data_IF_561509348679
#
_entry.id   IF_561509348679
#
_cell.length_a   1.000
_cell.length_b   1.000
_cell.length_c   1.000
_cell.angle_alpha   90.00
_cell.angle_beta   90.00
_cell.angle_gamma   90.00
#
_symmetry.space_group_name_H-M   'P 1'
#
loop_
_entity.id
_entity.type
_entity.pdbx_description
1 polymer ?
#
# COMPACT_ATOMS: atom_id res chain seq x y z
N UNK A 1 4.25 -15.75 -4.55
CA UNK A 1 5.04 -14.36 -4.79
C UNK A 1 6.16 -14.35 -3.92
N UNK A 2 7.13 -13.29 -4.74
CA UNK A 2 8.38 -13.57 -4.64
C UNK A 2 8.65 -12.85 -3.10
N UNK A 3 7.88 -12.65 -2.49
CA UNK A 3 8.31 -12.69 -0.95
C UNK A 3 9.18 -13.50 -0.35
N UNK A 4 9.01 -14.65 -0.34
CA UNK A 4 9.68 -15.52 0.22
C UNK A 4 10.98 -15.70 -0.06
N UNK A 5 11.30 -14.80 -0.74
CA UNK A 5 12.77 -14.75 -1.31
C UNK A 5 13.58 -13.64 -0.72
N UNK A 6 12.40 -12.76 0.81
CA UNK A 6 13.55 -11.61 1.34
C UNK A 6 13.55 -12.18 2.45
N UNK A 7 14.44 -11.91 3.41
CA UNK A 7 14.58 -12.12 5.28
C UNK A 7 13.58 -11.60 5.51
N UNK A 8 13.17 -12.12 6.70
CA UNK A 8 11.78 -11.91 7.75
C UNK A 8 11.69 -10.39 7.50
N UNK A 9 12.74 -9.63 8.39
CA UNK A 9 12.53 -8.29 8.48
C UNK A 9 12.25 -7.35 7.03
N UNK A 10 12.26 -8.23 5.89
CA UNK A 10 12.45 -7.02 4.48
C UNK A 10 10.80 -7.66 4.14
N UNK A 11 10.20 -8.84 5.13
CA UNK A 11 8.85 -9.11 4.32
C UNK A 11 8.06 -8.54 5.21
N UNK A 12 7.75 -7.96 6.31
CA UNK A 12 7.01 -7.16 7.74
C UNK A 12 7.47 -5.64 6.85
N UNK A 13 8.52 -5.46 6.18
CA UNK A 13 8.53 -4.31 5.81
C UNK A 13 7.84 -3.78 4.11
N UNK A 14 7.83 -5.40 3.12
CA UNK A 14 7.07 -4.96 1.81
C UNK A 14 5.56 -5.07 2.53
N UNK A 15 4.57 -5.99 3.46
CA UNK A 15 3.94 -5.85 3.49
C UNK A 15 3.72 -4.56 4.32
N UNK A 16 4.28 -3.52 4.78
CA UNK A 16 3.41 -2.12 5.57
C UNK A 16 3.57 -1.09 4.09
N UNK A 17 4.59 -1.39 3.41
CA UNK A 17 4.87 -0.57 2.21
C UNK A 17 3.03 -1.15 1.20
N UNK A 18 3.00 -1.90 0.85
CA UNK A 18 1.85 -2.49 0.38
C UNK A 18 0.93 -1.81 1.15
N UNK A 19 0.88 -2.57 2.07
CA UNK A 19 -0.23 -1.61 3.07
C UNK A 19 -0.55 0.07 2.60
N UNK A 20 0.57 0.53 2.77
CA UNK A 20 0.30 2.08 2.69
C UNK A 20 -0.15 1.93 1.05
N UNK A 21 0.71 1.65 0.14
CA UNK A 21 0.06 1.84 -1.64
C UNK A 21 -1.49 1.54 -1.48
N UNK A 22 -1.63 0.69 -1.47
CA UNK A 22 -3.48 0.12 -0.92
C UNK A 22 -3.92 1.28 -0.22
N UNK A 23 -3.56 1.68 0.70
CA UNK A 23 -4.81 2.92 1.44
C UNK A 23 -4.73 3.85 1.00
N UNK A 24 -3.12 4.31 0.29
CA UNK A 24 -3.37 6.13 -0.41
C UNK A 24 -3.99 6.36 -1.18
N UNK A 25 -4.67 5.64 -2.24
CA UNK A 25 -5.73 6.18 -2.94
C UNK A 25 -7.08 5.92 -3.02
N UNK A 26 -7.57 5.07 -1.85
CA UNK A 26 -8.42 4.70 -1.12
C UNK A 26 -9.58 6.31 -0.32
N UNK A 27 -10.61 6.12 -0.45
CA UNK A 27 -11.70 7.32 -0.17
C UNK A 27 -11.44 7.25 1.44
N UNK A 28 -11.79 8.34 1.84
CA UNK A 28 -12.20 8.94 3.23
C UNK A 28 -13.30 8.87 3.38
N UNK A 29 -13.64 8.42 4.86
CA UNK A 29 -14.55 8.45 5.77
C UNK A 29 -14.34 9.04 6.77
N UNK A 30 -15.59 9.72 7.20
CA UNK A 30 -15.84 10.70 8.42
C UNK A 30 -17.19 10.45 9.04
N UNK A 31 -16.56 9.55 10.04
CA UNK A 31 -17.68 8.77 10.92
C UNK A 31 -18.15 7.88 9.93
N UNK A 32 -18.28 7.30 9.17
CA UNK A 32 -18.66 6.20 8.16
C UNK A 32 -19.31 6.77 6.91
N UNK A 33 -18.88 8.34 6.64
CA UNK A 33 -19.78 8.79 5.60
C UNK A 33 -18.82 9.58 4.62
N UNK A 34 -19.04 9.63 3.32
CA UNK A 34 -18.26 10.39 2.09
C UNK A 34 -17.91 11.94 2.48
N UNK A 35 -17.41 12.80 2.34
CA UNK A 35 -17.28 14.34 2.58
C UNK A 35 -18.60 14.72 2.43
N UNK A 36 -19.56 14.62 1.28
CA UNK A 36 -20.70 15.12 1.12
C UNK A 36 -22.13 14.51 1.57
N UNK A 37 -21.70 14.35 2.48
CA UNK A 37 -22.46 13.36 3.48
C UNK A 37 -22.76 14.11 4.54
N UNK A 38 -21.12 15.36 4.58
CA UNK A 38 -21.41 15.41 6.15
C UNK A 38 -22.07 16.63 6.72
N UNK A 39 -23.11 16.74 7.70
CA UNK A 39 -23.64 17.31 8.55
C UNK A 39 -23.08 18.34 9.81
N UNK A 40 -23.61 19.16 10.05
CA UNK A 40 -23.06 19.48 11.50
C UNK A 40 -22.69 18.81 12.49
N UNK A 41 -23.19 17.74 12.53
CA UNK A 41 -23.39 16.75 13.47
C UNK A 41 -22.48 16.09 13.71
N UNK A 42 -21.54 15.82 12.21
CA UNK A 42 -20.87 14.97 12.18
C UNK A 42 -19.20 14.81 12.54
N UNK A 43 -18.34 14.09 13.38
CA UNK A 43 -17.29 14.09 13.86
C UNK A 43 -16.14 14.10 13.33
N UNK A 44 -15.83 14.90 12.88
CA UNK A 44 -14.48 15.67 11.66
C UNK A 44 -13.85 14.78 12.04
N UNK A 45 -12.47 14.39 13.41
CA UNK A 45 -11.93 13.69 14.38
C UNK A 45 -11.91 12.10 13.73
N UNK A 46 -13.47 11.69 13.39
CA UNK A 46 -13.52 10.41 13.33
C UNK A 46 -13.06 9.86 12.13
N UNK A 47 -12.00 9.86 11.29
CA UNK A 47 -11.42 10.14 10.15
C UNK A 47 -11.16 8.25 10.15
N UNK A 48 -11.58 7.72 8.87
CA UNK A 48 -11.10 6.59 8.62
C UNK A 48 -10.61 6.15 7.15
N UNK A 49 -10.40 5.15 6.61
CA UNK A 49 -10.05 4.82 4.91
C UNK A 49 -10.85 3.77 4.65
N UNK A 50 -11.57 4.02 3.20
CA UNK A 50 -12.72 3.06 3.01
C UNK A 50 -11.49 1.71 2.43
N UNK A 51 -11.65 0.45 3.06
CA UNK A 51 -10.58 -0.43 2.40
C UNK A 51 -11.40 -1.11 0.89
N UNK A 52 -10.42 -1.16 -0.01
CA UNK A 52 -10.96 -2.02 -1.42
C UNK A 52 -10.94 -3.91 -0.41
N UNK A 53 -11.80 -4.74 -1.26
CA UNK A 53 -11.67 -5.72 -0.81
C UNK A 53 -10.63 -6.95 -1.87
N UNK A 54 -10.24 -6.34 -3.00
CA UNK A 54 -9.55 -7.17 -3.43
C UNK A 54 -7.84 -6.88 -3.02
N UNK A 55 -7.91 -5.75 -2.58
CA UNK A 55 -6.98 -5.10 -2.10
C UNK A 55 -6.58 -5.72 -0.49
N UNK A 56 -7.19 -5.59 0.03
CA UNK A 56 -7.54 -6.64 1.35
C UNK A 56 -7.10 -8.33 1.39
N UNK A 57 -7.79 -8.66 0.74
CA UNK A 57 -7.76 -9.98 0.50
C UNK A 57 -6.09 -10.45 -0.12
N UNK A 58 -5.15 -9.33 -1.26
CA UNK A 58 -4.13 -9.85 -1.51
C UNK A 58 -2.67 -8.74 -0.19
N UNK A 59 -3.12 -8.67 0.59
CA UNK A 59 -2.22 -8.11 1.83
C UNK A 59 -2.64 -8.97 2.61
N UNK A 60 -3.77 -9.44 3.12
CA UNK A 60 -3.85 -10.94 4.28
C UNK A 60 -2.91 -11.93 3.22
N UNK A 61 -3.15 -12.19 1.97
CA UNK A 61 -2.26 -13.23 1.83
C UNK A 61 -1.00 -12.89 1.88
N UNK A 62 -0.51 -11.20 1.29
CA UNK A 62 0.86 -11.37 1.77
C UNK A 62 1.51 -11.20 3.05
N UNK A 63 0.69 -11.04 4.74
CA UNK A 63 0.88 -11.11 5.70
C UNK A 63 1.06 -12.84 6.13
N UNK A 64 0.65 -13.36 5.49
CA UNK A 64 1.12 -15.46 5.67
C UNK A 64 2.47 -15.11 5.47
N UNK A 65 3.21 -14.54 4.83
CA UNK A 65 4.50 -14.95 4.54
C UNK A 65 5.47 -14.39 5.84
N UNK A 66 5.05 -13.20 6.22
CA UNK A 66 5.52 -12.46 7.04
C UNK A 66 5.42 -13.36 8.93
N UNK A 67 6.57 -12.80 9.21
CA UNK A 67 6.88 -13.43 10.44
C UNK A 67 5.60 -13.28 11.87
N UNK A 68 4.29 -13.68 12.02
CA UNK A 68 3.60 -13.45 13.23
C UNK A 68 4.22 -12.85 14.30
N UNK A 69 4.44 -11.84 14.28
CA UNK A 69 5.04 -10.37 15.66
C UNK A 69 3.67 -10.51 16.15
N UNK A 70 3.61 -11.31 17.25
CA UNK A 70 2.12 -11.40 18.14
C UNK A 70 0.61 -11.78 17.11
N UNK A 71 0.17 -13.31 16.86
CA UNK A 71 -0.81 -14.09 17.20
C UNK A 71 -1.81 -12.79 18.30
N UNK A 72 -3.17 -12.91 17.89
CA UNK A 72 -4.23 -12.75 18.00
C UNK A 72 -4.81 -14.81 18.02
N UNK A 73 -4.86 -15.24 18.96
CA UNK A 73 -6.14 -16.34 19.25
C UNK A 73 -7.26 -16.16 17.76
N UNK A 74 -7.29 -17.75 17.08
CA UNK A 74 -8.20 -17.60 16.16
C UNK A 74 -10.03 -17.25 17.10
N UNK A 75 -10.54 -16.09 16.47
CA UNK A 75 -11.40 -15.20 16.55
C UNK A 75 -11.24 -13.96 17.02
N UNK A 76 -10.18 -13.34 16.82
CA UNK A 76 -9.95 -11.95 17.26
C UNK A 76 -9.07 -11.54 15.77
N UNK A 77 -9.97 -11.46 14.72
CA UNK A 77 -9.37 -10.68 13.74
C UNK A 77 -9.44 -9.27 14.10
N UNK A 78 -8.32 -8.89 14.45
CA UNK A 78 -7.22 -7.52 14.26
C UNK A 78 -6.07 -7.23 14.95
N UNK A 79 -5.11 -7.96 13.74
CA UNK A 79 -3.97 -7.19 13.30
C UNK A 79 -3.33 -6.16 13.72
N UNK A 80 -2.90 -6.27 15.15
CA UNK A 80 -2.43 -5.03 15.58
C UNK A 80 -1.85 -4.15 14.38
N UNK A 81 -0.45 -4.34 13.86
CA UNK A 81 -0.07 -4.02 12.69
C UNK A 81 -1.04 -3.61 11.42
N UNK A 82 -2.32 -4.03 11.43
CA UNK A 82 -3.21 -3.57 10.43
C UNK A 82 -2.95 -2.13 10.47
N UNK A 83 -3.34 -1.81 12.13
CA UNK A 83 -3.72 -0.53 12.38
C UNK A 83 -2.29 0.56 12.18
N UNK A 84 -1.34 0.35 12.27
CA UNK A 84 -0.02 1.23 12.25
C UNK A 84 0.04 2.10 11.25
N UNK A 85 0.24 1.97 10.09
CA UNK A 85 0.15 2.22 8.97
C UNK A 85 -0.64 2.86 8.71
N UNK A 86 -2.23 2.77 8.76
CA UNK A 86 -3.36 3.25 8.51
C UNK A 86 -3.26 3.99 9.39
N UNK A 87 -3.23 4.25 10.55
CA UNK A 87 -2.99 5.57 11.93
C UNK A 87 -1.81 6.67 11.69
N UNK A 88 -0.54 6.13 10.92
CA UNK A 88 0.21 6.96 10.64
C UNK A 88 -0.27 8.24 9.42
N UNK A 89 -0.85 6.98 8.53
CA UNK A 89 -1.79 7.93 7.15
C UNK A 89 -2.81 8.79 7.74
N UNK A 90 -3.66 8.63 8.18
CA UNK A 90 -4.75 8.78 8.76
C UNK A 90 -4.33 10.94 9.19
N UNK A 91 -3.19 10.02 10.83
CA UNK A 91 -2.65 11.64 11.20
C UNK A 91 -1.64 12.07 10.79
N UNK A 92 -1.03 11.93 9.60
CA UNK A 92 -0.92 13.05 8.52
C UNK A 92 -1.72 13.47 7.65
N UNK A 93 -2.30 12.88 7.23
CA UNK A 93 -3.95 13.65 6.40
C UNK A 93 -4.61 13.93 7.40
N UNK A 94 -4.94 14.25 8.90
CA UNK A 94 -5.22 14.79 9.49
C UNK A 94 -4.94 16.17 10.34
N UNK A 95 -3.59 16.43 9.22
CA UNK A 95 -2.83 18.06 9.26
C UNK A 95 -3.26 19.12 8.06
N UNK A 96 -3.99 18.43 7.35
CA UNK A 96 -4.54 19.01 5.81
C UNK A 96 -5.89 19.60 6.14
N UNK A 97 -6.07 20.96 6.00
CA UNK A 97 -7.63 20.94 5.56
C UNK A 97 -8.76 20.44 4.97
N UNK A 98 -10.04 20.27 5.94
CA UNK A 98 -11.01 19.66 5.28
C UNK A 98 -11.31 20.05 3.37
N UNK A 99 -11.17 21.25 2.88
CA UNK A 99 -11.07 21.41 1.50
C UNK A 99 -10.17 20.86 1.01
N UNK A 100 -8.51 20.38 1.84
CA UNK A 100 -7.72 20.22 0.93
C UNK A 100 -7.41 18.60 1.02
N UNK A 101 -7.71 18.12 1.88
CA UNK A 101 -7.33 16.57 2.24
C UNK A 101 -7.86 15.24 1.25
N UNK A 102 -8.45 15.26 0.40
CA UNK A 102 -8.67 14.67 -0.65
C UNK A 102 -8.12 15.12 -2.25
N UNK A 103 -7.45 16.21 -2.04
CA UNK A 103 -6.74 16.70 -3.18
C UNK A 103 -5.02 15.69 -3.20
N UNK A 104 -4.84 15.11 -4.63
CA UNK A 104 -4.28 14.58 -4.49
C UNK A 104 -2.73 14.79 -3.94
N UNK A 105 -2.33 15.72 -3.97
CA UNK A 105 -1.28 16.94 -3.83
C UNK A 105 -0.96 16.44 -2.35
N UNK A 106 -2.23 16.58 -1.67
CA UNK A 106 -1.97 16.55 -0.26
C UNK A 106 -2.14 15.36 0.45
N UNK A 107 -2.50 14.16 -0.56
CA UNK A 107 -3.25 12.52 0.00
C UNK A 107 -1.22 11.80 -0.47
N UNK A 108 -0.46 12.33 -1.16
CA UNK A 108 0.68 12.02 -2.12
C UNK A 108 1.79 12.78 -0.78
N UNK A 109 1.42 13.96 -0.85
CA UNK A 109 2.43 14.65 0.43
C UNK A 109 2.07 13.65 1.97
N UNK A 110 0.98 13.49 2.46
CA UNK A 110 0.93 12.72 3.33
C UNK A 110 1.13 11.12 3.24
N UNK A 111 1.15 10.57 2.28
CA UNK A 111 1.47 8.73 2.41
C UNK A 111 3.22 9.22 1.89
N UNK A 112 3.78 9.71 1.54
CA UNK A 112 5.18 9.98 1.54
C UNK A 112 5.88 10.19 2.28
N UNK A 113 4.94 11.19 3.66
CA UNK A 113 6.16 11.21 4.89
C UNK A 113 5.30 10.23 5.35
N UNK A 114 4.95 9.28 5.38
CA UNK A 114 4.76 8.26 6.16
C UNK A 114 5.92 7.26 5.36
N UNK A 115 5.95 6.99 4.20
CA UNK A 115 6.85 6.23 3.16
C UNK A 115 8.34 6.44 4.28
N UNK A 116 8.48 7.45 3.98
CA UNK A 116 10.25 8.56 4.15
C UNK A 116 10.19 7.92 5.33
N UNK A 117 9.73 7.95 6.79
CA UNK A 117 9.40 7.46 8.19
C UNK A 117 9.82 5.99 8.18
N UNK A 118 9.17 5.25 7.30
CA UNK A 118 8.96 3.66 7.38
C UNK A 118 10.71 3.23 6.63
N UNK A 119 10.92 3.99 5.56
CA UNK A 119 11.96 3.45 4.97
C UNK A 119 13.48 4.05 5.62
N UNK A 120 13.50 5.13 6.81
CA UNK A 120 14.51 5.81 7.08
C UNK A 120 15.00 4.75 8.19
N UNK A 121 16.48 4.84 7.62
CA UNK A 121 17.61 3.84 8.32
C UNK A 121 17.12 2.39 7.63
N UNK A 122 16.73 2.02 6.87
CA UNK A 122 16.38 0.60 6.38
C UNK A 122 17.80 0.42 5.32
N UNK A 123 18.76 -0.44 5.45
CA UNK A 123 19.49 -0.54 4.43
C UNK A 123 19.18 -1.88 4.00
N UNK A 124 19.97 -1.69 2.47
CA UNK A 124 19.60 -3.49 1.79
C UNK A 124 21.35 -3.68 1.52
N UNK A 125 21.66 -4.90 1.71
CA UNK A 125 23.18 -5.20 0.96
C UNK A 125 23.41 -5.56 -0.30
N UNK A 126 21.88 -5.63 -1.24
CA UNK A 126 22.23 -6.15 -2.43
C UNK A 126 20.79 -5.64 -3.12
N UNK A 127 21.22 -5.91 -4.67
CA UNK A 127 20.42 -4.98 -5.44
C UNK A 127 18.98 -5.88 -5.40
N UNK A 128 19.12 -7.45 -4.93
CA UNK A 128 18.17 -8.37 -5.86
C UNK A 128 17.06 -7.62 -4.66
N UNK A 129 17.15 -7.57 -3.43
CA UNK A 129 16.08 -7.18 -2.15
C UNK A 129 15.28 -5.81 -2.43
N UNK A 130 15.72 -4.43 -3.39
CA UNK A 130 14.87 -3.60 -3.08
C UNK A 130 14.11 -3.63 -4.95
N UNK A 131 14.80 -4.99 -5.76
CA UNK A 131 14.13 -5.54 -7.09
C UNK A 131 12.67 -6.01 -6.89
N UNK A 132 12.85 -7.46 -5.82
CA UNK A 132 11.83 -7.73 -5.37
C UNK A 132 11.03 -7.13 -4.58
N UNK A 133 11.16 -6.35 -3.53
CA UNK A 133 10.22 -4.78 -2.73
C UNK A 133 9.38 -4.19 -4.24
N UNK A 134 10.34 -3.72 -5.10
CA UNK A 134 9.43 -3.09 -6.54
C UNK A 134 8.81 -3.58 -6.91
N UNK A 135 8.95 -4.81 -7.42
CA UNK A 135 7.96 -5.61 -8.13
C UNK A 135 6.87 -6.48 -7.29
N UNK A 136 7.08 -6.61 -6.20
CA UNK A 136 5.85 -7.26 -5.39
C UNK A 136 4.56 -5.86 -5.26
N UNK A 137 5.57 -5.19 -4.92
CA UNK A 137 4.51 -3.49 -4.82
C UNK A 137 4.20 -2.96 -6.12
N UNK A 138 4.70 -3.12 -7.52
CA UNK A 138 3.64 -2.93 -8.76
C UNK A 138 2.28 -3.92 -8.51
N UNK A 139 2.39 -5.17 -8.76
CA UNK A 139 1.52 -6.46 -8.87
C UNK A 139 0.49 -5.90 -7.57
N UNK A 140 0.68 -5.29 -6.27
CA UNK A 140 -0.30 -4.85 -5.64
C UNK A 140 -1.05 -3.55 -6.59
N UNK A 141 -0.29 -2.71 -6.25
CA UNK A 141 -0.55 -1.51 -7.01
C UNK A 141 -1.40 -2.01 -8.79
N UNK A 142 -1.40 -2.90 -9.21
CA UNK A 142 -2.05 -3.54 -10.54
C UNK A 142 -2.86 -4.27 -10.45
N UNK A 143 -3.64 -4.68 -8.94
CA UNK A 143 -4.59 -5.11 -8.45
C UNK A 143 -5.90 -5.44 -8.91
N UNK A 144 -6.52 -3.52 -9.33
CA UNK A 144 -7.48 -3.03 -9.45
C UNK A 144 -7.39 -2.69 -10.97
N UNK A 145 -6.22 -3.19 -11.55
CA UNK A 145 -6.15 -2.93 -13.05
C UNK A 145 -4.98 -1.69 -13.65
N UNK A 146 -5.27 -0.88 -12.69
CA UNK A 146 -4.09 0.16 -13.11
C UNK A 146 -3.52 1.21 -11.80
N UNK A 147 -2.36 1.24 -11.60
CA UNK A 147 -1.31 2.09 -10.49
C UNK A 147 -1.86 3.52 -11.28
N UNK A 148 -2.45 3.82 -9.89
CA UNK A 148 -2.82 5.27 -9.55
C UNK A 148 -1.46 6.74 -9.36
N UNK A 149 -1.96 7.74 -10.18
CA UNK A 149 -1.08 8.59 -9.83
C UNK A 149 -0.35 8.55 -8.64
N UNK A 150 -1.30 8.48 -7.39
CA UNK A 150 -0.64 8.53 -6.26
C UNK A 150 0.31 6.99 -5.85
N UNK A 151 -0.13 6.24 -6.20
CA UNK A 151 0.64 4.73 -5.77
C UNK A 151 2.03 5.10 -6.91
N UNK A 152 1.90 5.40 -8.34
CA UNK A 152 3.27 5.50 -8.97
C UNK A 152 3.98 6.72 -8.23
N UNK A 153 3.78 7.80 -7.40
CA UNK A 153 4.60 8.97 -6.99
C UNK A 153 4.80 8.16 -5.31
N UNK A 154 4.41 6.93 -4.85
CA UNK A 154 5.29 6.01 -3.90
C UNK A 154 6.32 5.01 -4.46
N UNK A 155 5.83 4.58 -5.64
CA UNK A 155 6.74 3.69 -6.45
C UNK A 155 7.62 4.26 -6.33
N UNK A 156 8.11 5.82 -7.10
CA UNK A 156 9.08 6.24 -7.79
C UNK A 156 10.04 6.89 -6.52
N UNK A 157 9.55 7.20 -5.36
CA UNK A 157 9.80 7.37 -4.06
C UNK A 157 10.61 6.26 -3.55
N UNK A 158 10.01 5.06 -3.52
CA UNK A 158 11.00 3.85 -3.26
C UNK A 158 11.89 3.44 -3.86
N UNK A 159 11.83 3.76 -5.45
CA UNK A 159 12.97 3.74 -6.05
C UNK A 159 13.75 4.55 -6.33
N UNK A 160 13.67 5.93 -5.74
CA UNK A 160 14.73 6.66 -5.29
C UNK A 160 15.35 6.49 -4.15
N UNK A 161 14.70 6.18 -3.26
CA UNK A 161 15.08 5.46 -1.90
C UNK A 161 16.30 4.53 -1.55
N UNK A 162 15.85 3.58 -3.30
CA UNK A 162 16.88 2.65 -3.16
C UNK A 162 17.99 2.81 -4.18
N UNK A 163 18.04 3.93 -4.60
CA UNK A 163 18.79 4.06 -6.13
C UNK A 163 18.79 3.27 -6.81
N UNK A 164 17.74 2.58 -7.11
CA UNK A 164 17.15 1.75 -8.22
C UNK A 164 17.38 2.43 -9.95
N UNK A 165 18.06 2.34 -10.86
CA UNK A 165 18.21 2.52 -11.82
C UNK A 165 16.91 2.73 -12.64
N UNK A 166 16.53 3.34 -13.42
CA UNK A 166 15.27 3.63 -13.74
C UNK A 166 15.13 2.84 -15.31
N UNK A 167 16.36 2.09 -15.42
CA UNK A 167 16.01 1.07 -16.84
C UNK A 167 15.21 -0.42 -15.69
N UNK A 168 15.93 -0.37 -14.89
CA UNK A 168 15.54 -1.67 -14.13
C UNK A 168 13.94 -1.51 -13.76
N UNK A 169 13.94 -0.10 -12.90
CA UNK A 169 12.30 0.61 -12.38
C UNK A 169 11.07 0.26 -13.58
N UNK A 170 11.66 0.88 -15.04
CA UNK A 170 10.81 0.00 -15.58
C UNK A 170 10.96 -0.80 -16.69
N UNK A 171 12.08 -2.10 -16.48
CA UNK A 171 11.74 -3.45 -16.73
C UNK A 171 11.08 -4.49 -15.80
N UNK A 172 11.32 -3.83 -14.35
CA UNK A 172 10.37 -4.46 -13.61
C UNK A 172 8.76 -4.11 -13.77
N UNK A 173 8.28 -3.01 -14.31
CA UNK A 173 7.03 -2.45 -14.45
C UNK A 173 6.35 -3.53 -15.78
N UNK A 174 6.72 -2.79 -16.96
CA UNK A 174 6.70 -4.17 -17.48
C UNK A 174 6.85 -5.16 -17.64
N UNK A 175 7.55 -6.31 -17.00
CA UNK A 175 7.28 -7.74 -16.43
C UNK A 175 5.91 -7.51 -15.03
N UNK A 176 5.86 -6.97 -14.68
CA UNK A 176 4.61 -6.50 -13.90
C UNK A 176 3.47 -6.99 -14.65
N UNK A 177 3.22 -5.82 -15.22
CA UNK A 177 2.01 -5.79 -16.53
C UNK A 177 1.60 -6.73 -17.01
N UNK A 178 2.59 -7.63 -17.71
CA UNK A 178 2.83 -8.34 -18.69
C UNK A 178 1.68 -9.70 -17.71
N UNK A 179 2.68 -9.82 -16.64
CA UNK A 179 2.20 -10.72 -15.62
C UNK A 179 0.83 -10.47 -14.99
N UNK A 180 0.14 -9.36 -14.85
CA UNK A 180 -0.99 -8.93 -14.75
C UNK A 180 -1.92 -9.53 -15.64
N UNK A 181 -1.98 -8.84 -17.09
CA UNK A 181 -2.38 -8.85 -18.05
C UNK A 181 -2.69 -10.47 -18.29
N UNK A 182 -1.71 -11.37 -18.36
CA UNK A 182 -1.75 -13.02 -18.57
C UNK A 182 -2.78 -13.32 -17.31
N UNK A 183 -2.12 -13.03 -16.02
CA UNK A 183 -3.89 -13.14 -14.88
C UNK A 183 -4.90 -13.19 -15.09
N UNK A 184 -5.33 -11.87 -15.86
CA UNK A 184 -6.36 -11.57 -15.92
C UNK A 184 -7.37 -12.12 -17.19
N UNK A 185 -6.60 -12.69 -17.95
CA UNK A 185 -7.12 -13.39 -19.35
C UNK A 185 -7.19 -15.14 -18.89
N UNK A 186 -6.07 -15.54 -17.55
CA UNK A 186 -6.18 -16.74 -17.37
C UNK A 186 -7.58 -16.94 -16.51
N UNK A 187 -7.69 -15.71 -15.67
CA UNK A 187 -9.07 -16.02 -14.85
C UNK A 187 -10.41 -16.15 -15.68
N UNK A 188 -10.70 -15.20 -16.78
CA UNK A 188 -11.19 -14.88 -18.08
C UNK A 188 -12.12 -16.25 -18.26
N UNK A 189 -10.56 -17.10 -18.78
CA UNK A 189 -11.21 -18.18 -19.68
C UNK A 189 -11.42 -19.28 -18.03
N UNK A 190 -11.44 -18.84 -17.06
CA UNK A 190 -11.73 -20.30 -15.71
C UNK A 190 -13.24 -19.87 -15.54
N UNK A 191 -13.43 -18.61 -16.01
CA UNK A 191 -14.66 -17.85 -15.30
C UNK A 191 -16.04 -17.98 -16.44
N UNK A 192 -15.52 -18.46 -17.57
CA UNK A 192 -16.18 -18.97 -18.74
C UNK A 192 -17.06 -20.17 -18.58
#
# INVERSE_FOLDING_TARGET
MFINMLPEEKKVLLVELARLLALSDNPLLWDGKAKDELTSDSNLNNLSIQKNALETELLEEMAQYAPARSYPLPGILEVEWDKDTEKRLIEKLKGFPLSKIDEPESRIQAATSVLKAMLEGKKTEDLATPKIVLFQLFLVALRDGQISNIEWMLLKEIQLYYKLPDFIFKDLLDRAESLNSEMSKTLALILE
#
